data_IF_939108015817
#
_entry.id   IF_939108015817
#
_cell.length_a   1.000
_cell.length_b   1.000
_cell.length_c   1.000
_cell.angle_alpha   90.00
_cell.angle_beta   90.00
_cell.angle_gamma   90.00
#
_symmetry.space_group_name_H-M   'P 1'
#
loop_
_entity.id
_entity.type
_entity.pdbx_description
1 polymer ?
#
# COMPACT_ATOMS: atom_id res chain seq x y z
N UNK A 1 -2.04 1.70 8.40
CA UNK A 1 -1.12 0.64 7.52
C UNK A 1 -1.73 0.15 7.10
N UNK A 2 -1.48 -0.81 6.18
CA UNK A 2 -1.61 -2.35 5.59
C UNK A 2 -0.99 -3.81 6.35
N UNK A 3 -2.12 -4.63 6.15
CA UNK A 3 -1.41 -5.85 6.67
C UNK A 3 -1.32 -6.77 5.61
N UNK A 4 -1.75 -6.54 4.63
CA UNK A 4 -1.58 -7.59 3.09
C UNK A 4 -0.44 -7.41 2.92
N UNK A 5 0.14 -8.72 2.21
CA UNK A 5 1.22 -8.78 1.23
C UNK A 5 1.02 -7.83 0.18
N UNK A 6 2.21 -6.66 0.12
CA UNK A 6 2.80 -5.99 -0.64
C UNK A 6 2.58 -6.27 -2.21
N UNK A 7 3.23 -7.65 -2.50
CA UNK A 7 2.81 -8.13 -3.79
C UNK A 7 1.55 -8.50 -4.63
N UNK A 8 0.56 -8.94 -3.43
CA UNK A 8 -0.91 -8.82 -3.61
C UNK A 8 -1.94 -7.32 -4.09
N UNK A 9 -1.22 -7.16 -4.91
CA UNK A 9 -1.64 -5.64 -5.12
C UNK A 9 -3.41 -5.60 -5.13
N UNK A 10 -4.24 -6.50 -5.22
CA UNK A 10 -5.62 -6.33 -5.37
C UNK A 10 -5.89 -6.38 -3.58
N UNK A 11 -5.45 -7.04 -2.95
CA UNK A 11 -5.43 -7.62 -1.69
C UNK A 11 -5.18 -6.08 -0.64
N UNK A 12 -3.85 -5.38 -1.41
CA UNK A 12 -3.97 -4.08 -0.49
C UNK A 12 -4.14 -2.91 -1.22
N UNK A 13 -5.05 -2.52 -2.82
CA UNK A 13 -5.51 -1.70 -3.16
C UNK A 13 -7.04 -1.62 -1.95
N UNK A 14 -7.58 -3.42 -1.65
CA UNK A 14 -8.83 -3.13 -1.44
C UNK A 14 -8.75 -2.61 0.17
N UNK A 15 -7.49 -3.17 0.67
CA UNK A 15 -7.88 -2.74 2.27
C UNK A 15 -7.20 -0.91 2.22
N UNK A 16 -6.49 -0.06 1.76
CA UNK A 16 -5.92 0.96 1.35
C UNK A 16 -7.37 1.89 1.38
N UNK A 17 -8.45 1.09 0.55
CA UNK A 17 -9.92 1.69 -0.33
C UNK A 17 -10.51 2.09 1.11
N UNK A 18 -10.43 0.64 1.78
CA UNK A 18 -11.01 0.23 3.11
C UNK A 18 -10.89 1.29 4.17
N UNK A 19 -9.35 2.01 4.20
CA UNK A 19 -8.87 2.80 5.59
C UNK A 19 -9.06 4.06 4.90
N UNK A 20 -9.40 4.36 3.54
CA UNK A 20 -9.88 5.77 2.58
C UNK A 20 -11.08 5.83 3.41
N UNK A 21 -11.87 4.89 3.30
CA UNK A 21 -13.47 5.34 3.82
C UNK A 21 -13.51 5.35 5.22
N UNK A 22 -12.93 5.08 6.28
CA UNK A 22 -13.15 5.39 6.99
C UNK A 22 -12.23 6.77 7.78
N UNK A 23 -11.92 7.14 6.98
CA UNK A 23 -11.06 8.53 7.29
C UNK A 23 -9.15 8.78 6.98
N UNK A 24 -8.92 7.58 6.76
CA UNK A 24 -7.41 7.45 6.89
C UNK A 24 -6.95 8.56 5.77
N UNK A 25 -5.96 9.87 6.55
CA UNK A 25 -5.25 10.78 5.28
C UNK A 25 -3.80 10.38 4.67
N UNK A 26 -3.62 9.16 5.43
CA UNK A 26 -2.01 8.73 4.91
C UNK A 26 -2.62 6.96 5.03
N UNK A 27 -1.19 6.57 4.59
CA UNK A 27 -1.44 5.18 4.58
C UNK A 27 0.15 4.42 4.12
N UNK A 28 0.52 3.86 5.09
CA UNK A 28 2.22 3.10 4.90
C UNK A 28 1.85 1.83 4.94
N UNK A 29 2.73 1.44 3.83
CA UNK A 29 3.01 -0.10 3.16
C UNK A 29 3.75 -0.34 3.68
N UNK A 30 4.45 -1.66 3.94
CA UNK A 30 5.81 -2.34 4.04
C UNK A 30 5.96 -3.19 2.71
N UNK A 31 7.40 -2.13 2.28
CA UNK A 31 8.30 -2.78 0.96
C UNK A 31 9.76 -3.50 1.18
N UNK A 32 9.56 -4.63 1.81
CA UNK A 32 10.96 -5.60 2.06
C UNK A 32 11.74 -5.69 0.81
N UNK A 33 10.85 -5.88 -0.21
CA UNK A 33 11.85 -6.41 -1.88
C UNK A 33 11.72 -6.07 -2.64
N UNK A 34 12.28 -5.93 -4.21
CA UNK A 34 12.03 -5.34 -5.25
C UNK A 34 10.72 -5.92 -5.78
N UNK A 35 10.38 -7.00 -5.50
CA UNK A 35 8.80 -7.39 -6.36
C UNK A 35 8.12 -6.60 -5.34
N UNK A 36 7.90 -6.37 -3.63
CA UNK A 36 6.97 -5.16 -3.26
C UNK A 36 7.60 -4.10 -3.83
N UNK A 37 8.45 -3.56 -4.07
CA UNK A 37 8.71 -2.54 -5.32
C UNK A 37 7.64 -2.02 -6.11
N UNK A 38 8.06 -2.90 -6.97
CA UNK A 38 7.66 -3.15 -7.82
C UNK A 38 5.80 -3.15 -7.71
N UNK A 39 5.05 -3.77 -7.22
CA UNK A 39 3.96 -4.36 -6.77
C UNK A 39 3.84 -2.65 -6.14
N UNK A 40 4.20 -1.77 -5.08
CA UNK A 40 3.72 -0.61 -4.63
C UNK A 40 3.63 0.49 -5.67
N UNK A 41 4.59 0.51 -6.73
CA UNK A 41 4.38 1.56 -7.89
C UNK A 41 2.91 1.17 -8.74
N UNK A 42 2.32 0.02 -9.07
CA UNK A 42 0.72 -0.40 -9.42
C UNK A 42 -0.28 0.09 -8.39
N UNK A 43 0.20 -0.56 -7.10
CA UNK A 43 -0.84 -0.08 -6.42
C UNK A 43 -1.23 1.80 -6.14
N UNK A 44 0.36 2.37 -6.01
CA UNK A 44 -0.08 3.64 -6.05
C UNK A 44 -0.56 4.32 -7.40
N UNK A 45 -0.91 3.74 -8.32
CA UNK A 45 -1.89 4.02 -9.47
C UNK A 45 -3.65 3.54 -9.29
N UNK A 46 -3.45 3.23 -8.38
CA UNK A 46 -4.83 2.55 -7.92
C UNK A 46 -5.82 2.96 -6.56
N UNK A 47 -5.17 4.08 -6.18
CA UNK A 47 -5.54 4.89 -4.39
C UNK A 47 -5.13 6.30 -4.90
N UNK A 48 -6.28 6.99 -4.03
CA UNK A 48 -5.51 8.62 -3.81
C UNK A 48 -5.24 9.16 -2.84
N UNK A 49 -5.28 8.00 -1.66
CA UNK A 49 -4.92 8.45 -0.40
C UNK A 49 -3.11 8.53 -0.93
N UNK A 50 -2.36 9.57 -0.38
CA UNK A 50 -1.05 9.77 -0.06
C UNK A 50 -0.49 8.09 0.70
N UNK A 51 0.68 7.52 0.33
CA UNK A 51 1.32 6.39 0.72
C UNK A 51 2.76 6.77 1.14
N UNK A 52 3.43 5.92 1.77
CA UNK A 52 4.55 5.92 2.68
C UNK A 52 5.17 4.74 2.51
N UNK A 53 5.82 4.13 2.35
CA UNK A 53 6.89 2.85 1.69
C UNK A 53 7.88 2.93 2.59
N UNK A 54 7.95 2.01 4.08
CA UNK A 54 9.11 1.65 4.57
C UNK A 54 9.64 0.86 4.68
N UNK A 55 11.30 0.86 4.00
CA UNK A 55 12.11 -0.37 3.73
C UNK A 55 12.65 -1.11 5.26
N UNK A 56 12.73 -1.57 4.88
CA UNK A 56 13.60 -2.40 6.38
C UNK A 56 15.09 -2.13 5.80
N UNK A 57 16.22 -1.36 6.96
CA UNK A 57 17.46 -0.94 6.81
C UNK A 57 17.88 -2.94 7.07
#
# INVERSE_FOLDING_TARGET
MTNTRTTDVAATVNQIKALERVGADIVRVSVPTMDAAEAFKLIKQQVNVPLVRRYPL
#
